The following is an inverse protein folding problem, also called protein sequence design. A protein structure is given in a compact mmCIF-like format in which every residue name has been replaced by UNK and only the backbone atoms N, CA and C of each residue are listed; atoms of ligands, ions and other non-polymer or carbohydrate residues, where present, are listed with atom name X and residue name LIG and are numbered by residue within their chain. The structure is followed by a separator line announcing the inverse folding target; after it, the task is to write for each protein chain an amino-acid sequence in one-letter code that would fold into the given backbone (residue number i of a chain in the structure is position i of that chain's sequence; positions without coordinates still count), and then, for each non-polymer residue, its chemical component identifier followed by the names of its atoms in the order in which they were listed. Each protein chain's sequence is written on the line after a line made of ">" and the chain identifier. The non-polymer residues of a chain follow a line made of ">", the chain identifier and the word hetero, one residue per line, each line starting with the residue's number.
data_IF_552051522161
#
_entry.id   IF_552051522161
#
_cell.length_a   1.000
_cell.length_b   1.000
_cell.length_c   1.000
_cell.angle_alpha   90.00
_cell.angle_beta   90.00
_cell.angle_gamma   90.00
#
_symmetry.space_group_name_H-M   'P 1'
#
loop_
_entity.id
_entity.type
_entity.pdbx_description
1 polymer ?
#
# COMPACT_ATOMS: atom_id res chain seq x y z
N UNK A 1 -9.93 -35.43 -3.12
CA UNK A 1 -8.63 -34.86 -4.38
C UNK A 1 -9.36 -34.14 -5.08
N UNK A 2 -8.75 -33.23 -5.74
CA UNK A 2 -9.06 -32.31 -7.03
C UNK A 2 -10.94 -31.76 -7.37
N UNK A 3 -11.06 -31.23 -7.13
CA UNK A 3 -12.63 -30.15 -7.35
C UNK A 3 -11.98 -28.96 -8.62
N UNK A 4 -12.54 -28.95 -9.68
CA UNK A 4 -11.87 -27.93 -10.83
C UNK A 4 -12.58 -26.82 -10.59
N UNK A 5 -12.06 -25.75 -10.81
CA UNK A 5 -12.54 -24.33 -10.71
C UNK A 5 -12.83 -24.20 -12.00
N UNK A 6 -14.47 -23.42 -12.17
CA UNK A 6 -14.44 -22.55 -13.54
C UNK A 6 -14.09 -21.64 -13.61
N UNK A 7 -13.21 -21.61 -14.35
CA UNK A 7 -13.02 -20.24 -15.13
C UNK A 7 -14.34 -19.50 -15.98
N UNK A 8 -14.70 -18.22 -15.22
CA UNK A 8 -15.49 -17.97 -16.21
C UNK A 8 -14.19 -16.45 -16.68
N UNK A 9 -14.93 -17.46 -17.61
CA UNK A 9 -14.02 -16.40 -19.05
C UNK A 9 -14.59 -14.79 -18.90
N UNK A 10 -13.77 -13.93 -19.08
CA UNK A 10 -14.50 -12.00 -19.35
C UNK A 10 -14.90 -12.12 -20.99
N UNK A 11 -16.15 -12.79 -21.04
CA UNK A 11 -16.36 -11.79 -22.02
C UNK A 11 -16.23 -10.69 -22.62
N UNK A 12 -15.33 -10.34 -23.83
CA UNK A 12 -14.76 -8.65 -24.47
C UNK A 12 -16.33 -8.45 -25.13
N UNK A 13 -17.07 -7.70 -24.61
CA UNK A 13 -17.91 -6.37 -25.44
C UNK A 13 -17.07 -5.39 -25.04
N UNK A 14 -16.99 -4.87 -26.23
CA UNK A 14 -16.04 -3.61 -26.78
C UNK A 14 -17.42 -2.44 -26.58
N UNK A 15 -16.66 -1.46 -25.79
CA UNK A 15 -17.20 -0.15 -25.69
C UNK A 15 -16.03 1.16 -25.60
N UNK A 16 -15.55 1.31 -26.93
CA UNK A 16 -14.91 2.48 -26.82
C UNK A 16 -13.94 2.86 -25.52
N UNK A 17 -12.32 2.44 -26.14
CA UNK A 17 -11.54 3.51 -25.32
C UNK A 17 -11.17 4.54 -25.56
N UNK A 18 -11.79 5.38 -24.68
CA UNK A 18 -10.78 6.62 -24.63
C UNK A 18 -9.58 6.18 -24.18
N UNK A 19 -8.39 6.57 -24.90
CA UNK A 19 -7.02 6.43 -24.69
C UNK A 19 -6.75 6.94 -23.40
N UNK A 20 -6.39 6.76 -22.18
CA UNK A 20 -5.92 7.14 -21.59
C UNK A 20 -4.56 7.27 -22.30
N UNK A 21 -3.57 8.03 -22.95
CA UNK A 21 -1.93 8.45 -23.05
C UNK A 21 -1.69 8.71 -21.73
N UNK A 22 -1.09 7.91 -20.89
CA UNK A 22 -0.41 8.26 -19.54
C UNK A 22 0.89 7.32 -20.33
N UNK A 23 1.66 8.17 -20.84
CA UNK A 23 3.02 8.40 -20.87
C UNK A 23 3.92 7.07 -20.32
N UNK A 24 5.13 5.81 -21.25
CA UNK A 24 5.67 5.51 -20.77
C UNK A 24 6.84 6.07 -20.38
N UNK A 25 6.78 5.97 -18.74
CA UNK A 25 8.15 6.06 -18.14
C UNK A 25 9.43 5.18 -18.06
N UNK A 26 10.43 5.31 -18.45
CA UNK A 26 11.50 4.86 -18.13
C UNK A 26 11.28 3.87 -16.89
N UNK A 27 11.16 2.76 -17.00
CA UNK A 27 11.77 2.07 -15.81
C UNK A 27 13.31 1.07 -15.56
N UNK A 28 13.50 2.50 -14.70
CA UNK A 28 15.00 2.22 -15.04
C UNK A 28 15.11 1.17 -13.83
N UNK A 29 15.73 -0.09 -14.11
CA UNK A 29 15.86 -1.25 -13.44
C UNK A 29 17.24 -1.01 -12.69
N UNK A 30 17.52 -0.65 -11.79
CA UNK A 30 18.56 -0.55 -10.70
C UNK A 30 18.75 -2.49 -10.25
N UNK A 31 19.85 -3.09 -11.45
CA UNK A 31 20.14 -4.39 -11.24
C UNK A 31 21.20 -4.92 -9.82
N UNK A 32 21.58 -3.53 -9.01
CA UNK A 32 22.13 -4.28 -7.51
C UNK A 32 21.81 -3.09 -6.87
N UNK A 33 21.80 -4.06 -5.54
CA UNK A 33 21.30 -2.63 -4.45
C UNK A 33 19.65 -2.40 -4.11
N UNK A 34 18.61 -2.92 -4.18
CA UNK A 34 17.02 -2.85 -4.01
C UNK A 34 16.38 -2.72 -4.88
N UNK A 35 15.52 -3.47 -5.68
CA UNK A 35 14.75 -2.68 -6.38
C UNK A 35 13.62 -1.91 -5.93
N UNK A 36 12.60 -1.53 -7.01
CA UNK A 36 11.32 -0.76 -6.68
C UNK A 36 10.64 -1.76 -5.73
N UNK A 37 10.12 -1.26 -4.53
CA UNK A 37 9.40 -1.64 -3.18
C UNK A 37 10.03 -2.40 -2.88
N UNK A 38 11.22 -3.14 -2.70
CA UNK A 38 12.30 -3.30 -1.75
C UNK A 38 12.60 -2.95 -0.63
N UNK A 39 11.83 -3.44 1.01
CA UNK A 39 12.48 -3.00 1.56
C UNK A 39 13.94 -2.68 2.14
N UNK A 40 14.31 -3.68 1.98
CA UNK A 40 16.36 -3.80 2.35
C UNK A 40 16.90 -2.94 1.12
N UNK A 41 17.21 -1.53 1.51
CA UNK A 41 17.99 -0.99 0.75
C UNK A 41 19.36 -1.22 0.89
N UNK A 42 20.27 -1.70 0.24
CA UNK A 42 21.93 -2.34 -0.02
C UNK A 42 22.23 -1.01 -0.53
N UNK A 43 23.28 -0.34 0.56
CA UNK A 43 24.28 0.69 -0.25
C UNK A 43 24.96 -0.53 -0.80
N UNK A 44 25.52 -0.48 -2.04
CA UNK A 44 26.36 -0.62 -2.78
C UNK A 44 27.51 -0.84 -2.16
N UNK A 45 28.24 0.47 -1.11
CA UNK A 45 29.37 0.50 -0.56
C UNK A 45 29.37 -0.47 0.98
N UNK A 46 28.16 -1.00 1.55
CA UNK A 46 28.04 -1.69 2.90
C UNK A 46 28.41 -2.58 3.41
N UNK A 47 28.17 -3.65 1.98
CA UNK A 47 29.25 -5.05 1.84
C UNK A 47 29.79 -5.11 1.15
N UNK A 48 31.23 -4.76 1.71
CA UNK A 48 32.73 -4.62 1.06
C UNK A 48 32.84 -5.80 1.32
N UNK A 49 33.02 -7.16 0.22
CA UNK A 49 33.55 -8.67 0.86
C UNK A 49 35.23 -7.64 0.95
N UNK A 50 35.69 -8.60 2.05
CA UNK A 50 37.56 -8.39 2.31
C UNK A 50 38.00 -8.28 1.24
N UNK A 51 38.40 -7.34 1.28
CA UNK A 51 39.37 -7.05 0.02
C UNK A 51 39.10 -7.09 -1.64
N UNK A 52 38.36 -6.32 -1.93
CA UNK A 52 37.66 -6.43 -3.43
C UNK A 52 39.35 -6.28 -4.55
N UNK A 53 39.86 -7.44 -4.28
CA UNK A 53 40.77 -7.64 -5.06
C UNK A 53 40.67 -7.91 -7.00
N UNK A 54 39.32 -8.00 -7.49
CA UNK A 54 39.05 -7.83 -8.89
C UNK A 54 37.80 -7.26 -8.83
N UNK A 55 37.56 -5.75 -9.55
CA UNK A 55 36.31 -5.08 -9.55
C UNK A 55 35.82 -5.68 -11.01
N UNK A 56 34.76 -6.01 -11.03
CA UNK A 56 33.88 -6.64 -12.70
C UNK A 56 33.00 -5.98 -13.36
N UNK A 57 32.90 -5.50 -14.13
CA UNK A 57 32.67 -4.65 -15.39
C UNK A 57 33.26 -3.53 -15.48
N UNK A 58 34.77 -3.99 -15.69
CA UNK A 58 35.50 -2.91 -16.22
C UNK A 58 35.58 -2.86 -17.79
N UNK A 59 36.32 -1.65 -18.04
CA UNK A 59 35.98 -1.32 -19.01
C UNK A 59 37.43 -1.29 -20.20
N UNK A 60 37.99 -0.65 -19.04
CA UNK A 60 39.70 -0.08 -19.57
C UNK A 60 40.82 -0.51 -18.53
N UNK A 61 41.47 -0.96 -18.80
CA UNK A 61 42.72 -1.00 -17.72
C UNK A 61 43.17 0.31 -17.21
N UNK A 62 43.05 1.23 -17.51
CA UNK A 62 43.17 2.34 -16.58
C UNK A 62 42.28 2.51 -15.60
N UNK A 63 40.99 1.69 -15.73
CA UNK A 63 39.76 1.58 -14.03
C UNK A 63 40.16 0.94 -13.32
N UNK A 64 41.43 0.35 -13.32
CA UNK A 64 42.66 -0.48 -11.96
C UNK A 64 42.64 0.48 -11.16
N UNK A 65 43.23 1.67 -11.75
CA UNK A 65 43.87 3.13 -10.42
C UNK A 65 42.48 4.13 -10.50
N UNK A 66 41.57 4.04 -11.49
CA UNK A 66 40.71 5.05 -11.68
C UNK A 66 39.05 4.24 -12.28
N UNK A 67 38.30 4.00 -11.22
CA UNK A 67 37.17 3.13 -11.76
C UNK A 67 36.40 4.16 -12.61
N UNK A 68 36.04 5.22 -12.19
CA UNK A 68 34.91 6.37 -12.50
C UNK A 68 33.65 5.96 -11.98
N UNK A 69 33.53 5.09 -10.97
CA UNK A 69 31.94 4.49 -10.99
C UNK A 69 31.17 5.13 -10.30
N UNK A 70 31.41 7.10 -10.29
CA UNK A 70 30.05 7.91 -10.38
C UNK A 70 30.12 8.22 -11.49
N UNK A 71 30.26 7.63 -13.14
CA UNK A 71 29.75 7.70 -14.16
C UNK A 71 28.44 6.98 -14.37
N UNK A 72 27.79 7.52 -15.08
CA UNK A 72 26.56 6.84 -15.20
C UNK A 72 26.90 5.50 -16.61
N UNK A 73 27.66 5.72 -17.02
CA UNK A 73 27.76 4.68 -17.98
C UNK A 73 29.23 3.43 -17.11
N UNK A 74 30.28 3.70 -16.25
CA UNK A 74 30.85 2.99 -15.72
C UNK A 74 29.71 2.04 -14.73
N UNK A 75 29.22 2.95 -14.00
CA UNK A 75 28.15 2.48 -13.11
C UNK A 75 27.10 1.50 -13.55
N UNK A 76 26.81 1.37 -14.20
CA UNK A 76 25.80 0.67 -14.88
C UNK A 76 26.33 -0.67 -15.57
N UNK A 77 27.59 -0.86 -16.18
CA UNK A 77 28.49 -1.97 -16.39
C UNK A 77 29.17 -2.54 -15.09
N UNK A 78 29.33 -2.00 -14.06
CA UNK A 78 29.98 -2.21 -12.60
C UNK A 78 28.23 -3.30 -11.83
N UNK A 79 27.51 -2.39 -12.15
CA UNK A 79 26.17 -3.00 -11.20
C UNK A 79 25.27 -3.87 -11.81
N UNK A 80 25.32 -4.23 -13.33
CA UNK A 80 24.47 -5.00 -14.58
C UNK A 80 25.52 -6.39 -14.13
N UNK A 81 26.67 -6.49 -13.79
CA UNK A 81 27.80 -7.77 -13.74
C UNK A 81 27.51 -8.66 -12.34
N UNK A 82 27.06 -7.69 -11.42
CA UNK A 82 26.92 -7.74 -10.12
C UNK A 82 25.95 -9.02 -9.96
N UNK A 83 25.97 -10.23 -9.96
CA UNK A 83 24.88 -10.94 -9.36
C UNK A 83 24.52 -10.99 -8.01
N UNK A 84 23.44 -10.23 -8.09
CA UNK A 84 22.07 -10.69 -6.66
C UNK A 84 21.38 -11.91 -6.98
N UNK A 85 21.48 -12.81 -5.86
CA UNK A 85 20.52 -13.26 -5.39
C UNK A 85 18.90 -12.90 -5.49
N UNK A 86 18.57 -11.54 -4.79
CA UNK A 86 17.68 -10.74 -4.99
C UNK A 86 17.20 -10.44 -6.19
N UNK A 87 17.78 -10.53 -7.26
CA UNK A 87 17.15 -10.86 -8.64
C UNK A 87 17.16 -11.44 -8.81
N UNK A 88 15.76 -12.42 -9.42
CA UNK A 88 15.47 -13.61 -10.28
C UNK A 88 16.10 -13.47 -11.06
N UNK A 89 16.43 -13.71 -11.79
CA UNK A 89 17.33 -14.08 -13.04
C UNK A 89 16.53 -14.37 -14.21
N UNK A 90 16.52 -14.40 -15.60
CA UNK A 90 15.38 -14.55 -17.08
C UNK A 90 14.90 -15.94 -17.10
N UNK A 91 15.61 -17.21 -16.10
CA UNK A 91 15.06 -18.62 -16.03
C UNK A 91 14.38 -18.46 -14.83
N UNK A 92 14.28 -17.62 -13.68
CA UNK A 92 13.24 -17.92 -12.58
C UNK A 92 11.72 -17.54 -12.71
N UNK A 93 10.81 -18.28 -12.18
CA UNK A 93 9.81 -17.79 -12.30
C UNK A 93 9.74 -16.14 -10.32
N UNK A 94 8.71 -15.49 -11.50
CA UNK A 94 9.41 -14.23 -10.50
C UNK A 94 7.66 -13.94 -9.85
N UNK A 95 7.77 -14.07 -8.37
CA UNK A 95 6.23 -13.51 -7.23
C UNK A 95 5.80 -12.52 -8.19
N UNK A 96 4.65 -12.11 -7.85
CA UNK A 96 3.76 -11.38 -8.64
C UNK A 96 3.27 -9.89 -7.12
N UNK A 97 5.12 -9.36 -6.98
CA UNK A 97 5.22 -9.05 -5.81
C UNK A 97 4.75 -7.33 -5.68
N UNK A 98 4.49 -7.49 -7.05
CA UNK A 98 3.87 -5.10 -7.24
C UNK A 98 1.92 -5.94 -7.30
N UNK A 99 1.41 -6.85 -7.23
CA UNK A 99 -0.43 -6.80 -6.79
C UNK A 99 -0.32 -6.75 -5.20
N UNK A 100 -1.88 -6.09 -5.54
CA UNK A 100 -2.50 -5.46 -4.28
C UNK A 100 -2.51 -6.88 -3.33
N UNK A 101 -2.66 -7.75 -3.92
CA UNK A 101 -3.17 -9.01 -3.21
C UNK A 101 -1.99 -9.58 -2.86
N UNK A 102 -0.76 -9.38 -3.06
CA UNK A 102 0.39 -9.41 -2.00
C UNK A 102 1.04 -8.30 -1.56
N UNK A 103 0.80 -6.94 -1.10
CA UNK A 103 1.27 -5.92 -0.69
C UNK A 103 -0.02 -5.44 0.35
N UNK A 104 -1.16 -5.40 0.24
CA UNK A 104 -1.77 -5.66 1.27
C UNK A 104 -1.52 -6.21 3.15
N UNK A 105 -1.78 -8.07 2.22
CA UNK A 105 -1.65 -8.19 3.41
C UNK A 105 -0.03 -8.16 3.92
N UNK A 106 1.02 -8.12 3.11
CA UNK A 106 2.43 -8.01 3.78
C UNK A 106 2.41 -6.59 4.64
N UNK A 107 1.61 -5.35 4.08
CA UNK A 107 1.54 -4.42 5.17
C UNK A 107 0.64 -4.56 6.16
N UNK A 108 -0.48 -5.48 6.52
CA UNK A 108 -0.83 -5.69 7.09
C UNK A 108 -0.65 -7.13 8.51
N UNK A 109 0.58 -7.47 8.02
CA UNK A 109 1.46 -8.24 8.70
C UNK A 109 2.48 -7.90 9.31
N UNK A 110 2.81 -6.80 8.76
CA UNK A 110 3.91 -5.79 9.42
C UNK A 110 3.15 -4.85 10.63
N UNK A 111 1.83 -3.99 10.32
CA UNK A 111 1.62 -3.39 10.76
C UNK A 111 0.78 -4.30 12.34
N UNK A 112 0.59 -5.55 11.89
CA UNK A 112 -0.18 -6.61 13.33
C UNK A 112 1.65 -6.92 14.18
N UNK A 113 2.08 -7.26 13.84
CA UNK A 113 3.38 -7.61 14.30
C UNK A 113 4.08 -6.27 15.12
N UNK A 114 4.15 -4.77 14.71
CA UNK A 114 4.50 -3.64 15.45
C UNK A 114 2.94 -3.33 16.24
N UNK A 115 2.08 -3.50 16.25
CA UNK A 115 0.88 -3.25 17.05
C UNK A 115 0.34 -4.67 17.71
N UNK A 116 0.86 -5.05 18.68
CA UNK A 116 -0.11 -6.29 19.33
C UNK A 116 -1.17 -6.16 19.56
N UNK A 117 -2.33 -7.57 19.08
CA UNK A 117 -3.72 -7.49 19.13
C UNK A 117 -3.84 -6.90 21.10
N UNK A 118 -3.34 -7.30 21.70
CA UNK A 118 -3.51 -6.43 22.76
C UNK A 118 -3.70 -5.06 23.47
N UNK A 119 -2.47 -4.64 22.58
CA UNK A 119 -2.26 -2.74 22.61
C UNK A 119 -3.72 -2.23 22.27
N UNK A 120 -4.03 -2.73 20.35
CA UNK A 120 -5.02 -2.44 19.89
C UNK A 120 -6.01 -2.74 20.59
N UNK A 121 -6.33 -3.62 21.57
CA UNK A 121 -8.04 -3.53 21.72
C UNK A 121 -8.16 -2.53 23.24
N UNK A 122 -7.01 -2.45 23.74
CA UNK A 122 -6.70 -1.57 24.84
C UNK A 122 -6.94 0.05 24.09
N UNK A 123 -6.82 0.13 23.10
CA UNK A 123 -6.86 1.72 21.88
C UNK A 123 -8.51 1.43 21.53
N UNK A 124 -8.80 0.35 21.32
CA UNK A 124 -10.58 0.73 21.16
C UNK A 124 -11.30 0.38 22.44
N UNK A 125 -11.20 -0.14 23.38
CA UNK A 125 -11.75 0.14 24.50
C UNK A 125 -11.97 0.80 25.97
N UNK A 126 -10.42 1.85 25.18
CA UNK A 126 -10.05 3.05 25.88
C UNK A 126 -10.15 2.56 27.61
N UNK A 127 -9.78 1.40 28.00
CA UNK A 127 -9.55 0.96 29.07
C UNK A 127 -8.07 1.47 30.40
N UNK A 128 -7.84 2.81 29.72
CA UNK A 128 -6.78 3.69 30.75
C UNK A 128 -5.62 3.90 29.96
N UNK A 129 -5.14 5.41 30.23
CA UNK A 129 -3.97 5.65 29.48
C UNK A 129 -3.00 4.61 29.23
N UNK A 130 -2.58 4.85 27.86
CA UNK A 130 -1.44 4.18 27.69
C UNK A 130 -0.12 4.48 28.23
N UNK A 131 0.68 3.50 28.62
CA UNK A 131 1.77 3.79 28.91
C UNK A 131 2.76 4.37 28.39
N UNK A 132 4.13 4.84 28.69
CA UNK A 132 4.92 5.44 28.06
C UNK A 132 5.56 4.44 27.08
N UNK A 133 5.81 2.76 27.36
CA UNK A 133 6.21 2.35 26.93
C UNK A 133 4.99 1.63 25.26
N UNK A 134 3.82 1.70 26.03
CA UNK A 134 2.79 1.54 24.67
C UNK A 134 3.01 2.74 23.48
N UNK A 135 2.63 3.66 24.22
CA UNK A 135 2.95 4.89 23.30
C UNK A 135 4.34 5.10 22.35
N UNK A 136 5.57 4.88 23.27
CA UNK A 136 6.84 4.79 22.02
C UNK A 136 6.40 3.31 21.10
N UNK A 137 5.88 2.28 21.47
CA UNK A 137 5.78 1.34 20.57
C UNK A 137 5.23 1.55 19.22
N UNK A 138 3.62 2.58 19.68
CA UNK A 138 2.77 2.97 18.70
C UNK A 138 3.40 3.82 17.63
N UNK A 139 4.33 4.38 18.36
CA UNK A 139 5.27 5.57 17.03
C UNK A 139 5.95 5.34 16.44
N UNK A 140 6.77 3.95 16.85
CA UNK A 140 8.12 3.09 16.37
C UNK A 140 6.81 2.17 15.25
N UNK A 141 5.72 1.83 15.32
CA UNK A 141 4.88 1.04 14.45
C UNK A 141 4.48 2.43 13.61
N UNK A 142 4.03 3.37 13.78
CA UNK A 142 3.72 4.26 13.11
C UNK A 142 4.87 4.68 12.23
N UNK A 143 6.19 5.18 12.57
CA UNK A 143 7.80 5.18 12.10
C UNK A 143 8.07 4.11 10.68
N UNK A 144 8.14 2.79 10.97
CA UNK A 144 7.94 1.74 10.24
C UNK A 144 7.15 1.81 9.16
N UNK A 145 6.07 1.67 9.75
CA UNK A 145 4.70 1.45 8.41
C UNK A 145 5.19 2.64 7.43
N UNK A 146 5.66 3.96 7.80
CA UNK A 146 5.09 5.02 6.80
C UNK A 146 6.59 4.72 5.62
N UNK A 147 7.95 4.08 6.84
CA UNK A 147 9.08 4.19 5.86
C UNK A 147 8.84 2.68 4.60
N UNK A 148 8.09 2.03 5.79
CA UNK A 148 7.33 0.14 4.22
C UNK A 148 6.38 0.80 3.27
N UNK A 149 5.02 1.99 3.85
CA UNK A 149 4.34 2.51 2.66
C UNK A 149 5.20 3.42 1.53
N UNK A 150 6.13 4.24 2.18
CA UNK A 150 7.13 5.26 0.98
C UNK A 150 7.83 4.45 0.02
N UNK A 151 8.18 2.90 0.48
CA UNK A 151 9.01 2.16 -0.83
C UNK A 151 8.00 1.39 -1.60
N UNK A 152 6.75 0.76 -0.82
CA UNK A 152 5.89 0.54 -1.71
C UNK A 152 4.46 1.29 -2.43
N UNK A 153 4.31 2.59 -1.94
CA UNK A 153 3.29 3.55 -2.77
C UNK A 153 3.47 3.24 -4.23
N UNK A 154 4.66 3.31 -5.04
CA UNK A 154 4.43 3.39 -6.45
C UNK A 154 3.47 2.34 -6.89
N UNK A 155 4.46 0.70 -6.51
CA UNK A 155 3.66 -0.42 -6.76
C UNK A 155 1.74 -0.38 -6.45
N UNK A 156 1.51 0.15 -5.80
CA UNK A 156 0.27 0.37 -5.39
C UNK A 156 -0.37 1.25 -6.39
N UNK A 157 -0.06 1.95 -6.35
CA UNK A 157 -0.30 3.17 -7.31
C UNK A 157 -0.42 2.34 -8.86
N UNK A 158 0.58 1.65 -9.27
CA UNK A 158 0.53 1.03 -10.61
C UNK A 158 -0.46 -0.09 -10.72
N UNK A 159 -0.58 -0.67 -9.83
CA UNK A 159 -1.50 -2.18 -9.38
C UNK A 159 -2.74 -1.56 -8.88
N UNK A 160 -3.38 -0.71 -8.94
CA UNK A 160 -4.69 -0.12 -8.38
C UNK A 160 -5.85 -0.67 -9.37
N UNK A 161 -5.59 -0.52 -10.83
CA UNK A 161 -6.49 -1.17 -12.25
C UNK A 161 -6.78 -2.35 -11.82
N UNK A 162 -5.99 -3.31 -11.07
CA UNK A 162 -6.23 -5.05 -11.27
C UNK A 162 -6.43 -5.26 -9.38
N UNK A 163 -6.80 -4.46 -8.62
CA UNK A 163 -7.08 -4.52 -7.32
C UNK A 163 -8.23 -5.38 -7.13
N UNK A 164 -8.29 -6.18 -6.04
CA UNK A 164 -9.71 -6.82 -5.58
C UNK A 164 -10.47 -6.15 -4.70
N UNK A 165 -11.37 -6.31 -4.66
CA UNK A 165 -12.25 -5.57 -3.48
C UNK A 165 -12.23 -6.00 -2.38
N UNK A 166 -11.68 -6.95 -1.61
CA UNK A 166 -11.77 -7.65 -0.80
C UNK A 166 -10.44 -6.93 -0.06
N UNK A 167 -9.41 -6.28 -1.14
CA UNK A 167 -8.20 -6.07 -0.20
C UNK A 167 -8.31 -4.75 -0.15
N UNK A 168 -9.18 -3.86 -1.07
CA UNK A 168 -9.34 -2.42 -1.21
C UNK A 168 -10.30 -2.24 0.30
N UNK A 169 -11.67 -2.80 0.43
CA UNK A 169 -11.81 -2.43 1.29
C UNK A 169 -11.18 -2.51 3.00
N UNK A 170 -9.63 -3.63 2.69
CA UNK A 170 -8.97 -3.60 4.15
C UNK A 170 -7.96 -2.30 4.29
N UNK A 171 -8.04 -1.59 3.00
CA UNK A 171 -6.82 -0.02 2.78
C UNK A 171 -7.31 0.13 4.30
N UNK A 172 -8.31 1.39 4.08
CA UNK A 172 -8.38 1.92 5.43
C UNK A 172 -8.39 0.87 7.12
N UNK A 173 -8.62 -0.12 7.20
CA UNK A 173 -8.26 -0.88 8.66
C UNK A 173 -6.51 -1.24 8.78
N UNK A 174 -5.66 -1.02 7.98
CA UNK A 174 -4.39 -0.79 8.22
C UNK A 174 -4.29 0.97 8.95
N UNK A 175 -4.54 1.69 8.37
CA UNK A 175 -4.15 2.70 8.78
C UNK A 175 -5.29 2.83 10.38
N UNK A 176 -6.46 2.11 10.48
CA UNK A 176 -7.09 2.35 11.45
C UNK A 176 -6.40 1.49 12.78
N UNK A 177 -5.91 0.23 12.79
CA UNK A 177 -4.89 -0.48 13.06
C UNK A 177 -3.83 0.28 13.67
N UNK A 178 -3.11 1.25 12.98
CA UNK A 178 -2.16 2.05 13.63
C UNK A 178 -2.14 3.50 14.16
N UNK A 179 -3.85 3.56 14.72
CA UNK A 179 -4.60 4.58 14.98
C UNK A 179 -4.27 6.20 14.55
N UNK A 180 -4.08 5.98 13.19
CA UNK A 180 -3.99 7.11 11.79
C UNK A 180 -5.02 7.44 10.90
N UNK A 181 -5.48 8.79 11.29
CA UNK A 181 -6.81 9.34 9.94
C UNK A 181 -6.68 9.66 8.86
N UNK A 182 -7.20 8.72 7.71
CA UNK A 182 -7.06 8.95 6.27
C UNK A 182 -7.70 10.46 5.94
N UNK A 183 -7.45 10.96 5.11
CA UNK A 183 -8.21 12.20 4.47
C UNK A 183 -9.97 11.84 3.65
N UNK A 184 -10.83 10.92 4.13
CA UNK A 184 -11.72 10.44 3.70
C UNK A 184 -13.01 11.10 3.29
N UNK A 185 -12.72 12.65 2.91
CA UNK A 185 -14.24 13.05 2.98
C UNK A 185 -14.88 13.42 1.70
N UNK A 186 -14.25 12.58 0.98
CA UNK A 186 -15.18 12.12 -0.29
C UNK A 186 -16.29 10.96 -0.12
N UNK A 187 -15.95 10.15 0.35
CA UNK A 187 -16.89 8.67 0.81
C UNK A 187 -18.07 9.01 1.53
N UNK A 188 -18.20 10.25 1.98
CA UNK A 188 -19.67 10.70 2.95
C UNK A 188 -20.86 10.46 2.42
N UNK A 189 -20.89 10.58 1.28
CA UNK A 189 -21.98 10.93 0.17
C UNK A 189 -22.96 9.59 0.32
N UNK A 190 -21.79 8.07 0.26
CA UNK A 190 -22.72 6.95 -0.06
C UNK A 190 -23.00 6.06 1.85
N UNK A 191 -22.18 6.71 2.39
CA UNK A 191 -21.82 6.27 3.86
C UNK A 191 -23.60 6.55 4.68
N UNK A 192 -23.79 8.01 4.00
CA UNK A 192 -25.58 8.05 4.51
C UNK A 192 -26.55 7.74 4.06
N UNK A 193 -26.42 6.97 2.96
CA UNK A 193 -27.12 6.26 2.31
C UNK A 193 -27.56 4.57 3.00
N UNK A 194 -26.33 4.25 3.18
CA UNK A 194 -26.15 2.78 4.19
C UNK A 194 -26.69 2.86 5.45
N UNK A 195 -26.51 4.08 5.93
CA UNK A 195 -26.60 4.26 7.51
C UNK A 195 -28.26 4.70 7.90
N UNK A 196 -29.39 4.42 6.22
CA UNK A 196 -30.45 4.87 6.18
C UNK A 196 -31.63 3.89 6.52
N UNK A 197 -30.82 2.37 5.99
CA UNK A 197 -31.80 1.00 6.13
C UNK A 197 -31.21 0.69 7.04
N UNK A 198 -29.46 0.69 8.23
CA UNK A 198 -29.99 0.08 9.31
C UNK A 198 -30.52 0.94 10.71
N UNK A 199 -31.52 0.43 11.00
CA UNK A 199 -32.12 0.88 12.15
C UNK A 199 -31.54 0.27 13.40
N UNK A 200 -30.02 1.04 13.96
CA UNK A 200 -29.43 0.64 15.16
C UNK A 200 -30.01 1.75 16.37
N UNK A 201 -29.71 1.63 17.71
CA UNK A 201 -30.13 2.03 18.33
C UNK A 201 -28.72 3.21 18.56
N UNK A 202 -28.28 4.22 18.96
CA UNK A 202 -27.51 5.23 19.14
C UNK A 202 -26.44 5.14 20.50
N UNK A 203 -25.32 4.73 20.77
CA UNK A 203 -25.07 4.48 22.36
C UNK A 203 -24.32 5.78 22.56
N UNK A 204 -24.31 5.84 23.74
CA UNK A 204 -24.06 6.66 24.91
C UNK A 204 -22.92 7.76 25.02
N UNK A 205 -23.02 8.62 24.18
CA UNK A 205 -22.25 9.30 24.44
C UNK A 205 -21.20 10.29 25.57
N UNK A 206 -20.50 9.69 25.53
CA UNK A 206 -19.05 10.14 26.78
C UNK A 206 -17.99 9.40 27.18
N UNK A 207 -17.22 9.42 26.21
CA UNK A 207 -15.59 8.48 26.35
C UNK A 207 -14.76 9.23 25.79
N UNK A 208 -13.81 9.90 26.16
CA UNK A 208 -12.37 10.42 25.39
C UNK A 208 -11.81 9.25 25.05
N UNK A 209 -11.92 9.20 23.73
CA UNK A 209 -11.03 8.19 22.49
C UNK A 209 -9.79 8.74 22.38
N UNK A 210 -8.34 8.06 23.13
CA UNK A 210 -7.35 9.13 22.26
C UNK A 210 -7.78 9.37 20.79
N UNK A 211 -7.43 11.26 20.88
CA UNK A 211 -7.69 11.29 19.42
C UNK A 211 -6.26 11.11 18.43
N UNK A 212 -7.47 10.00 17.87
CA UNK A 212 -6.89 9.34 16.16
C UNK A 212 -5.60 10.60 15.79
N UNK A 213 -4.96 10.30 15.42
CA UNK A 213 -3.23 11.24 14.82
C UNK A 213 -3.91 11.74 13.15
N UNK A 214 -3.98 12.58 12.85
CA UNK A 214 -4.32 12.48 11.40
C UNK A 214 -2.89 12.56 10.50
N UNK A 215 -3.11 11.76 9.55
CA UNK A 215 -1.83 11.46 8.45
C UNK A 215 -0.61 12.81 7.98
N UNK A 216 -1.80 13.73 7.87
CA UNK A 216 -0.93 15.03 7.69
C UNK A 216 0.38 15.48 8.77
N UNK A 217 0.09 14.75 9.97
CA UNK A 217 1.33 15.07 11.19
C UNK A 217 2.49 14.38 10.82
N UNK A 218 2.36 13.30 9.62
CA UNK A 218 3.47 12.76 8.82
C UNK A 218 4.02 14.04 7.63
N UNK A 219 3.38 15.11 7.56
CA UNK A 219 4.45 16.36 6.76
C UNK A 219 5.75 16.65 7.31
N UNK A 220 6.65 16.55 6.97
CA UNK A 220 7.44 17.20 7.51
C UNK A 220 7.59 18.66 8.07
N UNK A 221 8.40 18.56 9.23
CA UNK A 221 8.60 20.22 9.99
C UNK A 221 9.36 20.89 8.90
N UNK A 222 8.21 21.86 8.13
CA UNK A 222 9.39 22.52 7.46
C UNK A 222 10.65 23.11 7.88
N UNK A 223 11.81 22.34 7.69
CA UNK A 223 13.30 23.09 8.64
C UNK A 223 14.24 23.50 7.13
N UNK A 224 13.98 24.70 7.00
CA UNK A 224 14.67 25.42 6.05
C UNK A 224 15.87 25.39 6.05
N UNK A 225 16.77 24.22 5.82
CA UNK A 225 18.04 24.52 6.17
C UNK A 225 18.86 23.03 5.86
N UNK A 226 19.01 21.90 4.65
CA UNK A 226 19.58 21.06 4.68
C UNK A 226 20.41 20.73 3.24
N UNK A 227 21.70 20.64 2.61
CA UNK A 227 21.40 20.39 1.43
C UNK A 227 20.59 19.54 0.93
N UNK A 228 20.01 19.65 -0.02
CA UNK A 228 19.15 18.70 -0.85
C UNK A 228 19.97 17.51 -1.51
N UNK A 229 20.21 16.23 -1.30
CA UNK A 229 21.23 15.35 -1.97
C UNK A 229 20.44 14.93 -3.18
N UNK A 230 20.39 15.95 -4.19
CA UNK A 230 20.01 15.95 -5.66
C UNK A 230 20.10 14.67 -6.57
N UNK A 231 20.53 13.79 -5.80
CA UNK A 231 20.53 11.88 -6.38
C UNK A 231 19.13 11.48 -6.43
N UNK A 232 18.13 12.42 -7.16
CA UNK A 232 16.84 11.67 -8.18
C UNK A 232 16.66 9.96 -7.23
N UNK A 233 15.80 10.00 -6.09
CA UNK A 233 14.99 8.73 -5.73
C UNK A 233 14.53 8.48 -4.74
N UNK A 234 14.79 9.56 -3.77
CA UNK A 234 14.15 9.72 -2.23
C UNK A 234 12.98 10.24 -2.41
N UNK A 235 11.89 9.86 -2.49
CA UNK A 235 10.36 10.39 -2.42
C UNK A 235 10.36 11.64 -0.93
N UNK A 236 10.69 12.74 -0.92
CA UNK A 236 10.94 13.72 0.00
C UNK A 236 9.28 13.15 0.71
N UNK A 237 9.69 13.88 1.92
CA UNK A 237 7.97 13.49 2.96
C UNK A 237 6.77 14.05 2.49
N UNK A 238 6.91 15.09 2.29
CA UNK A 238 5.85 16.01 1.51
C UNK A 238 5.12 15.51 0.69
N UNK A 239 5.76 14.72 -0.59
CA UNK A 239 5.10 14.22 -1.81
C UNK A 239 4.01 12.68 -1.27
N UNK A 240 4.92 12.28 -0.19
CA UNK A 240 3.81 10.84 0.38
C UNK A 240 2.64 11.38 0.93
N UNK A 241 2.51 12.27 1.59
CA UNK A 241 1.31 12.88 2.57
C UNK A 241 -0.08 12.69 0.91
N UNK A 242 0.69 13.69 0.07
CA UNK A 242 -0.83 14.13 -0.94
C UNK A 242 -0.71 12.77 -1.84
N UNK A 243 0.54 12.08 -2.16
CA UNK A 243 0.37 10.62 -2.66
C UNK A 243 -0.85 9.98 -2.48
N UNK A 244 -0.56 9.89 -1.46
CA UNK A 244 -1.46 8.86 -0.53
C UNK A 244 -2.95 9.33 -0.11
N UNK A 245 -3.26 10.52 -0.05
CA UNK A 245 -4.18 11.41 -0.20
C UNK A 245 -4.73 10.81 -1.45
N UNK A 246 -4.36 11.08 -2.33
CA UNK A 246 -4.87 10.96 -4.12
C UNK A 246 -5.15 9.50 -3.70
N UNK A 247 -3.89 8.41 -3.73
CA UNK A 247 -4.22 6.93 -4.02
C UNK A 247 -5.63 6.33 -2.96
N UNK A 248 -5.77 7.35 -1.42
CA UNK A 248 -6.82 6.88 -0.98
C UNK A 248 -8.45 7.28 -1.83
N UNK A 249 -8.45 8.94 -2.08
CA UNK A 249 -9.38 9.16 -3.04
C UNK A 249 -9.62 7.79 -4.23
N UNK A 250 -8.45 7.57 -5.19
CA UNK A 250 -8.85 6.51 -5.88
C UNK A 250 -9.49 5.48 -5.25
N UNK A 251 -8.69 4.89 -4.05
CA UNK A 251 -9.25 3.61 -3.72
C UNK A 251 -10.91 3.57 -3.01
N UNK A 252 -11.36 4.48 -2.46
CA UNK A 252 -12.70 5.25 -2.09
C UNK A 252 -13.37 5.41 -3.25
N UNK A 253 -13.13 5.96 -4.93
CA UNK A 253 -14.01 5.66 -5.81
C UNK A 253 -14.13 4.08 -6.54
N UNK A 254 -13.33 3.51 -6.33
CA UNK A 254 -12.72 2.01 -7.13
C UNK A 254 -13.95 1.35 -5.48
N UNK A 255 -13.86 1.74 -4.56
CA UNK A 255 -14.58 0.51 -3.60
C UNK A 255 -16.26 0.55 -3.91
N UNK A 256 -16.25 2.19 -3.82
CA UNK A 256 -17.96 2.56 -4.19
C UNK A 256 -18.25 2.26 -5.73
N UNK A 257 -17.60 2.24 -6.80
CA UNK A 257 -18.01 1.72 -7.96
C UNK A 257 -18.37 0.22 -8.18
N UNK A 258 -17.09 -0.57 -7.41
CA UNK A 258 -16.83 -2.03 -7.49
C UNK A 258 -18.61 -2.61 -6.85
N UNK A 259 -18.53 -1.86 -5.28
CA UNK A 259 -19.91 -2.08 -4.83
C UNK A 259 -21.39 -1.60 -5.31
N UNK A 260 -21.62 -0.44 -6.20
CA UNK A 260 -22.56 -0.49 -6.89
C UNK A 260 -22.38 -1.36 -8.60
N UNK A 261 -21.23 -1.40 -8.85
CA UNK A 261 -21.60 -2.56 -9.71
C UNK A 261 -21.93 -4.08 -9.39
N UNK A 262 -21.82 -4.30 -7.98
CA UNK A 262 -22.81 -5.81 -7.08
C UNK A 262 -24.15 -5.43 -7.45
N UNK A 263 -24.18 -4.20 -6.60
CA UNK A 263 -26.06 -3.71 -6.74
C UNK A 263 -26.17 -3.95 -8.45
N UNK A 264 -25.70 -3.69 -9.30
CA UNK A 264 -26.38 -3.70 -10.37
C UNK A 264 -26.38 -4.99 -11.30
N UNK A 265 -25.15 -5.95 -10.64
CA UNK A 265 -24.93 -7.02 -11.46
C UNK A 265 -25.90 -8.05 -10.31
N UNK A 266 -26.58 -7.76 -9.14
CA UNK A 266 -27.90 -8.51 -8.49
C UNK A 266 -29.31 -8.27 -9.19
N UNK A 267 -29.06 -8.18 -10.21
CA UNK A 267 -30.53 -7.80 -11.21
C UNK A 267 -30.50 -9.28 -11.40
N UNK A 268 -31.71 -9.73 -11.48
CA UNK A 268 -32.17 -10.93 -11.73
C UNK A 268 -31.60 -11.76 -12.94
N UNK A 269 -30.64 -12.77 -13.11
CA UNK A 269 -30.15 -13.32 -14.26
C UNK A 269 -31.11 -13.50 -15.17
N UNK A 270 -30.82 -13.92 -16.12
CA UNK A 270 -31.57 -14.53 -17.57
C UNK A 270 -32.80 -15.62 -16.68
N UNK A 271 -31.87 -16.30 -15.79
CA UNK A 271 -32.26 -17.98 -15.35
C UNK A 271 -33.24 -17.18 -13.73
N UNK A 272 -33.37 -16.26 -13.38
CA UNK A 272 -33.91 -15.69 -11.84
C UNK A 272 -33.61 -16.40 -11.26
N UNK A 273 -32.90 -17.15 -11.39
CA UNK A 273 -31.84 -18.00 -10.12
C UNK A 273 -31.48 -17.15 -8.62
N UNK A 274 -32.06 -16.89 -7.27
CA UNK A 274 -31.24 -16.00 -6.36
C UNK A 274 -29.74 -16.18 -6.31
N UNK A 275 -29.21 -14.92 -5.93
CA UNK A 275 -27.87 -15.20 -5.23
C UNK A 275 -27.69 -16.13 -4.23
N UNK A 276 -26.26 -16.71 -3.62
CA UNK A 276 -26.63 -17.82 -3.35
C UNK A 276 -26.16 -16.90 -1.70
N UNK A 277 -27.09 -17.51 -0.17
CA UNK A 277 -27.13 -17.01 0.58
C UNK A 277 -25.42 -16.76 1.47
N UNK A 278 -24.45 -17.20 1.00
CA UNK A 278 -23.05 -17.01 1.29
C UNK A 278 -22.29 -15.72 0.20
N UNK A 279 -22.90 -15.34 -0.55
CA UNK A 279 -22.20 -14.16 -1.53
C UNK A 279 -22.74 -12.91 -0.93
N UNK A 280 -24.08 -13.03 -0.88
CA UNK A 280 -24.66 -12.40 0.50
C UNK A 280 -24.24 -11.92 1.53
N UNK A 281 -24.24 -13.05 2.02
CA UNK A 281 -24.15 -12.53 3.59
C UNK A 281 -22.23 -11.65 3.64
N UNK A 282 -21.32 -12.12 2.41
CA UNK A 282 -20.05 -11.93 2.62
C UNK A 282 -20.11 -10.54 1.68
N UNK A 283 -21.08 -9.99 0.56
CA UNK A 283 -21.38 -8.62 0.31
C UNK A 283 -21.91 -7.39 1.08
N UNK A 284 -23.01 -7.96 2.28
CA UNK A 284 -22.94 -7.66 3.26
C UNK A 284 -21.99 -7.00 4.34
N UNK A 285 -21.09 -7.95 4.71
CA UNK A 285 -20.12 -8.03 5.16
C UNK A 285 -19.06 -7.01 4.83
N UNK A 286 -19.12 -6.77 3.69
CA UNK A 286 -17.82 -6.04 2.60
C UNK A 286 -18.49 -4.43 3.11
N UNK A 287 -19.75 -4.46 2.81
CA UNK A 287 -20.52 -2.97 2.66
C UNK A 287 -20.56 -2.25 5.03
N UNK A 288 -20.82 -2.94 5.29
CA UNK A 288 -20.63 -2.91 6.98
C UNK A 288 -19.26 -2.38 7.03
N UNK A 289 -18.36 -3.29 6.96
CA UNK A 289 -17.01 -2.99 7.12
C UNK A 289 -16.47 -1.78 6.57
N UNK A 290 -16.99 -1.45 5.36
CA UNK A 290 -16.56 -0.20 4.51
C UNK A 290 -17.12 0.89 5.61
N UNK A 291 -18.56 0.87 5.82
CA UNK A 291 -19.08 1.83 6.14
C UNK A 291 -18.54 2.06 7.50
N UNK A 292 -17.90 0.95 8.43
CA UNK A 292 -17.44 1.35 9.89
C UNK A 292 -16.14 1.83 9.94
N UNK A 293 -15.31 1.79 8.54
CA UNK A 293 -14.29 1.89 8.49
C UNK A 293 -14.05 3.88 7.83
N UNK A 294 -15.25 4.15 7.34
CA UNK A 294 -15.41 5.67 6.26
C UNK A 294 -15.76 6.63 8.00
N UNK A 295 -16.88 5.92 8.72
CA UNK A 295 -17.13 6.61 9.99
C UNK A 295 -15.67 7.03 10.76
N UNK A 296 -15.03 5.79 11.19
CA UNK A 296 -14.07 6.04 12.45
C UNK A 296 -12.97 6.98 11.37
N UNK A 297 -12.35 7.12 10.59
CA UNK A 297 -11.92 8.24 9.71
C UNK A 297 -12.21 9.19 9.70
N UNK A 298 -13.67 9.78 9.44
CA UNK A 298 -14.13 10.68 9.10
C UNK A 298 -14.52 11.41 10.76
N UNK A 299 -14.05 10.33 11.94
CA UNK A 299 -14.20 11.07 12.97
C UNK A 299 -16.15 11.42 13.45
N UNK A 300 -16.77 10.83 13.32
CA UNK A 300 -17.85 11.01 13.15
C UNK A 300 -18.19 9.33 14.70
N UNK A 301 -17.34 8.85 15.04
CA UNK A 301 -17.40 7.53 15.45
C UNK A 301 -17.07 7.54 17.04
#
# INVERSE_FOLDING_TARGET
>A
MALLRPSCARAATAATKTACRCALRNDYCCISGGGRGDLFKRHASAFKPPTSGVLRGLTHSSQTTQPASGQLQSRKRIQHVLYDRACSGSGQHRAAIATWSYLLPSLRDSVEQAVPHALYEKLLTDKGPLTPAESQRLADAQRLFRFELQQRIGLLEDSLADAELVYLVQWPALFQRLWLRLPMDRGRALAREAQRDAVVPAPPSSVRIPAAVPITAWAPALSPASPIDGSSETMEGGSLVSRLALLTGHVVSCVEEDLRRLDQGSAPREDRAPLSRRQVALEAAWRAQWAALLSWHAGTS
#
